data_IF_159751482721
#
_entry.id   IF_159751482721
#
_cell.length_a   1.000
_cell.length_b   1.000
_cell.length_c   1.000
_cell.angle_alpha   90.00
_cell.angle_beta   90.00
_cell.angle_gamma   90.00
#
_symmetry.space_group_name_H-M   'P 1'
#
loop_
_entity.id
_entity.type
_entity.pdbx_description
1 polymer ?
#
# COMPACT_ATOMS: atom_id res chain seq x y z
N UNK A 1 8.68 -42.70 1.24
CA UNK A 1 9.44 -41.33 1.08
C UNK A 1 8.95 -39.64 0.74
N UNK A 2 8.06 -39.43 1.82
CA UNK A 2 7.37 -38.08 1.81
C UNK A 2 7.42 -37.60 3.48
N UNK A 3 8.51 -36.85 4.19
CA UNK A 3 8.64 -36.38 5.28
C UNK A 3 10.07 -35.57 5.30
N UNK A 4 10.56 -34.81 4.67
CA UNK A 4 12.07 -33.90 4.75
C UNK A 4 12.40 -33.17 3.61
N UNK A 5 11.07 -32.04 3.42
CA UNK A 5 11.34 -30.72 2.73
C UNK A 5 10.21 -29.71 3.56
N UNK A 6 10.80 -29.40 5.01
CA UNK A 6 9.93 -28.40 5.36
C UNK A 6 10.72 -27.35 6.08
N UNK A 7 11.88 -27.80 6.59
CA UNK A 7 12.48 -27.06 7.20
C UNK A 7 14.28 -26.32 6.59
N UNK A 8 14.42 -26.52 5.39
CA UNK A 8 15.75 -26.03 4.72
C UNK A 8 14.98 -24.54 4.02
N UNK A 9 14.31 -24.03 3.80
CA UNK A 9 14.12 -22.99 2.81
C UNK A 9 14.05 -21.56 3.12
N UNK A 10 13.80 -21.12 4.83
CA UNK A 10 14.11 -19.68 5.34
C UNK A 10 14.45 -19.24 5.47
N UNK A 11 16.29 -20.51 5.55
CA UNK A 11 17.49 -19.37 5.80
C UNK A 11 18.59 -19.14 4.86
N UNK A 12 17.95 -20.07 3.44
CA UNK A 12 18.51 -20.00 2.49
C UNK A 12 18.35 -18.24 1.62
N UNK A 13 16.94 -18.33 1.27
CA UNK A 13 16.04 -17.25 0.67
C UNK A 13 16.89 -15.74 1.01
N UNK A 14 17.06 -15.54 2.14
CA UNK A 14 17.19 -13.86 2.78
C UNK A 14 19.04 -14.14 2.57
N UNK A 15 20.01 -14.63 2.17
CA UNK A 15 21.19 -14.75 2.01
C UNK A 15 21.45 -14.58 0.49
N UNK A 16 20.72 -15.65 0.23
CA UNK A 16 20.75 -15.42 -1.73
C UNK A 16 19.99 -13.92 -2.10
N UNK A 17 19.27 -13.22 -1.47
CA UNK A 17 18.33 -11.88 -1.59
C UNK A 17 19.68 -11.15 -1.29
N UNK A 18 20.88 -10.85 -0.58
CA UNK A 18 21.67 -10.18 -0.07
C UNK A 18 22.68 -10.17 -1.31
N UNK A 19 23.06 -11.41 -2.10
CA UNK A 19 23.99 -11.84 -2.84
C UNK A 19 23.50 -11.16 -4.47
N UNK A 20 22.00 -11.67 -4.49
CA UNK A 20 21.61 -10.80 -5.74
C UNK A 20 21.38 -9.81 -5.99
N UNK A 21 21.05 -8.59 -5.44
CA UNK A 21 21.14 -7.29 -5.20
C UNK A 21 22.38 -6.65 -6.17
N UNK A 22 23.29 -7.21 -5.80
CA UNK A 22 24.48 -6.85 -6.74
C UNK A 22 24.74 -7.33 -8.35
N UNK A 23 24.10 -8.48 -8.66
CA UNK A 23 24.38 -8.58 -10.50
C UNK A 23 22.73 -8.95 -11.36
N UNK A 24 21.77 -8.92 -11.14
CA UNK A 24 20.77 -8.34 -12.10
C UNK A 24 19.72 -7.94 -11.80
N UNK A 25 19.34 -6.54 -12.00
CA UNK A 25 17.92 -5.74 -11.77
C UNK A 25 16.30 -7.20 -12.06
N UNK A 26 16.49 -7.45 -13.35
CA UNK A 26 15.90 -8.25 -13.78
C UNK A 26 15.27 -9.23 -13.16
N UNK A 27 16.39 -10.28 -12.48
CA UNK A 27 16.04 -11.56 -11.72
C UNK A 27 15.61 -11.26 -10.38
N UNK A 28 16.07 -10.10 -10.03
CA UNK A 28 15.17 -9.19 -8.26
C UNK A 28 13.76 -8.93 -8.71
N UNK A 29 13.30 -8.56 -9.75
CA UNK A 29 11.66 -8.64 -10.24
C UNK A 29 11.24 -9.84 -9.80
N UNK A 30 11.65 -10.78 -10.81
CA UNK A 30 10.80 -12.38 -10.52
C UNK A 30 10.92 -12.83 -9.30
N UNK A 31 12.37 -12.54 -8.33
CA UNK A 31 11.82 -13.25 -7.36
C UNK A 31 11.03 -12.20 -6.25
N UNK A 32 11.02 -11.10 -6.26
CA UNK A 32 10.10 -10.58 -5.41
C UNK A 32 8.52 -10.20 -6.24
N UNK A 33 8.16 -10.41 -7.03
CA UNK A 33 7.52 -10.87 -7.89
C UNK A 33 6.52 -12.13 -7.63
N UNK A 34 7.34 -13.32 -7.42
CA UNK A 34 6.54 -14.48 -6.99
C UNK A 34 6.97 -14.69 -5.74
N UNK A 35 7.31 -13.95 -4.56
CA UNK A 35 7.48 -13.94 -2.96
C UNK A 35 6.11 -12.97 -2.82
N UNK A 36 5.69 -11.91 -3.59
CA UNK A 36 4.64 -11.30 -3.61
C UNK A 36 2.81 -11.34 -4.51
N UNK A 37 3.19 -12.38 -5.16
CA UNK A 37 2.37 -13.35 -5.27
C UNK A 37 2.01 -14.08 -4.84
N UNK A 38 2.76 -15.09 -4.47
CA UNK A 38 2.55 -15.91 -3.12
C UNK A 38 2.39 -15.05 -1.53
N UNK A 39 2.91 -14.22 -1.35
CA UNK A 39 2.07 -12.95 -0.12
C UNK A 39 1.01 -12.72 -0.73
N UNK A 40 0.75 -12.10 -2.05
CA UNK A 40 -0.58 -11.67 -2.51
C UNK A 40 -1.25 -13.14 -2.37
N UNK A 41 -0.93 -14.50 -2.96
CA UNK A 41 -1.91 -15.38 -2.59
C UNK A 41 -2.35 -15.59 -1.22
N UNK A 42 -1.45 -15.32 -0.22
CA UNK A 42 -1.21 -15.28 0.99
C UNK A 42 -2.40 -14.44 2.03
N UNK A 43 -2.14 -12.90 1.39
CA UNK A 43 -3.02 -11.90 1.70
C UNK A 43 -3.71 -11.67 1.10
N UNK A 44 -4.21 -12.18 0.25
CA UNK A 44 -5.67 -12.02 -0.47
C UNK A 44 -6.21 -12.91 0.04
N UNK A 45 -5.92 -14.04 0.45
CA UNK A 45 -7.22 -14.92 1.58
C UNK A 45 -7.11 -14.56 2.64
N UNK A 46 -6.05 -13.64 3.57
CA UNK A 46 -5.83 -12.88 4.35
C UNK A 46 -6.72 -11.97 4.79
N UNK A 47 -6.85 -11.49 3.41
CA UNK A 47 -7.94 -10.19 3.05
C UNK A 47 -9.63 -10.28 3.24
N UNK A 48 -9.84 -11.07 3.63
CA UNK A 48 -10.85 -11.46 4.48
C UNK A 48 -10.55 -11.04 5.74
N UNK A 49 -11.18 -9.11 5.91
CA UNK A 49 -10.69 -8.44 6.83
C UNK A 49 -10.71 -9.23 8.62
N UNK A 50 -9.95 -9.15 9.59
CA UNK A 50 -9.60 -10.07 10.68
C UNK A 50 -11.34 -10.38 11.11
N UNK A 51 -11.30 -11.78 11.20
CA UNK A 51 -12.84 -12.05 11.30
C UNK A 51 -12.82 -11.85 12.32
N UNK A 52 -14.27 -11.33 12.91
CA UNK A 52 -14.58 -10.59 13.93
C UNK A 52 -14.27 -11.11 15.74
N UNK A 53 -13.76 -12.57 15.02
CA UNK A 53 -13.33 -13.87 16.39
C UNK A 53 -12.57 -13.52 17.06
N UNK A 54 -11.15 -12.61 16.12
CA UNK A 54 -9.64 -12.50 17.03
C UNK A 54 -9.84 -11.45 17.90
N UNK A 55 -10.69 -11.26 18.20
CA UNK A 55 -10.83 -10.62 20.25
C UNK A 55 -11.05 -11.40 21.14
N UNK A 56 -11.43 -12.82 20.88
CA UNK A 56 -11.99 -14.11 21.68
C UNK A 56 -11.09 -14.57 22.16
N UNK A 57 -9.94 -15.14 21.09
CA UNK A 57 -8.49 -15.90 21.27
C UNK A 57 -7.39 -14.56 22.03
N UNK A 58 -7.50 -13.40 21.99
CA UNK A 58 -6.72 -12.58 22.50
C UNK A 58 -5.62 -12.60 23.50
N UNK A 59 -6.28 -12.32 24.63
CA UNK A 59 -5.59 -13.06 26.45
C UNK A 59 -4.59 -13.54 26.51
N UNK A 60 -5.14 -14.77 25.46
CA UNK A 60 -3.87 -16.31 25.22
C UNK A 60 -2.84 -15.91 24.69
N UNK A 61 -2.80 -15.13 23.36
CA UNK A 61 -1.91 -14.85 22.84
C UNK A 61 -0.61 -13.80 23.31
N UNK A 62 -1.12 -12.98 24.39
CA UNK A 62 -0.09 -12.36 25.24
C UNK A 62 0.48 -13.08 26.08
N UNK A 63 -0.41 -13.75 26.81
CA UNK A 63 0.48 -15.18 28.02
C UNK A 63 1.18 -15.79 27.56
N UNK A 64 0.97 -16.21 25.91
CA UNK A 64 1.83 -16.90 25.18
C UNK A 64 2.62 -16.38 24.85
N UNK A 65 2.97 -14.85 24.27
CA UNK A 65 4.14 -14.76 24.22
C UNK A 65 4.76 -13.91 25.51
N UNK A 66 4.51 -13.86 26.28
CA UNK A 66 5.24 -13.93 27.95
C UNK A 66 5.61 -14.88 28.34
N UNK A 67 5.12 -16.17 28.18
CA UNK A 67 5.55 -17.29 28.37
C UNK A 67 6.46 -18.11 27.59
N UNK A 68 6.80 -17.65 26.26
CA UNK A 68 7.59 -17.78 25.15
C UNK A 68 8.80 -17.55 24.56
N UNK A 69 8.60 -16.02 25.30
CA UNK A 69 9.66 -15.05 25.13
C UNK A 69 10.95 -15.02 26.47
N UNK A 70 10.06 -15.47 27.60
CA UNK A 70 10.74 -16.21 28.67
C UNK A 70 11.51 -17.18 28.88
N UNK A 71 10.99 -18.30 27.99
CA UNK A 71 11.54 -19.47 27.45
C UNK A 71 12.34 -20.15 26.52
N UNK A 72 12.51 -18.74 26.08
CA UNK A 72 13.38 -18.77 24.62
C UNK A 72 13.46 -16.97 24.20
N UNK A 73 14.68 -16.70 24.93
CA UNK A 73 15.20 -14.72 24.66
C UNK A 73 15.48 -14.65 23.12
N UNK A 74 16.08 -15.72 22.49
CA UNK A 74 16.61 -15.65 21.43
C UNK A 74 16.05 -15.86 20.02
N UNK A 75 14.28 -16.51 20.49
CA UNK A 75 13.39 -17.14 19.52
C UNK A 75 12.46 -15.96 18.99
N UNK A 76 12.70 -15.94 17.62
CA UNK A 76 11.84 -14.87 17.19
C UNK A 76 10.26 -15.17 17.31
N UNK A 77 9.63 -15.53 18.57
CA UNK A 77 8.46 -15.93 19.51
C UNK A 77 7.26 -14.98 18.66
N UNK A 78 7.99 -13.89 18.72
CA UNK A 78 6.97 -12.44 18.36
C UNK A 78 6.45 -13.05 16.69
N UNK A 79 7.33 -12.88 15.71
CA UNK A 79 7.31 -13.17 14.44
C UNK A 79 6.57 -14.33 14.40
N UNK A 80 6.68 -15.43 14.87
CA UNK A 80 6.08 -16.88 14.45
C UNK A 80 4.52 -16.75 15.19
N UNK A 81 4.33 -15.69 15.96
CA UNK A 81 2.73 -15.59 16.43
C UNK A 81 2.08 -14.89 15.35
N UNK A 82 2.80 -13.87 14.93
CA UNK A 82 2.00 -13.24 13.59
C UNK A 82 1.78 -14.34 12.68
N UNK A 83 2.99 -14.86 11.83
CA UNK A 83 2.24 -15.62 10.96
C UNK A 83 1.03 -16.97 11.45
N UNK A 84 1.14 -17.46 12.97
CA UNK A 84 0.33 -18.09 13.29
C UNK A 84 -1.31 -17.66 13.83
N UNK A 85 -1.40 -16.61 13.78
CA UNK A 85 -2.53 -15.57 13.78
C UNK A 85 -3.08 -14.61 12.66
N UNK A 86 -2.10 -15.43 11.16
CA UNK A 86 -2.52 -14.46 10.15
C UNK A 86 -2.32 -13.19 10.34
N UNK A 87 -1.55 -12.40 10.84
CA UNK A 87 -1.48 -10.96 11.07
C UNK A 87 -0.16 -10.65 10.37
N UNK A 88 -0.16 -9.13 10.02
CA UNK A 88 1.60 -8.82 9.69
C UNK A 88 2.07 -8.75 10.70
N UNK A 89 3.37 -8.95 10.67
CA UNK A 89 4.32 -8.73 11.77
C UNK A 89 4.26 -7.05 12.63
N UNK A 90 4.45 -6.73 12.13
CA UNK A 90 4.35 -5.05 12.40
C UNK A 90 3.13 -4.59 13.43
N UNK A 91 1.81 -5.23 12.73
CA UNK A 91 0.55 -5.25 13.56
C UNK A 91 1.14 -5.73 14.73
N UNK A 92 1.08 -7.61 14.84
CA UNK A 92 1.58 -8.34 15.82
C UNK A 92 2.36 -7.15 16.65
N UNK A 93 3.68 -6.84 16.47
CA UNK A 93 4.50 -5.57 17.40
C UNK A 93 4.02 -4.89 18.14
N UNK A 94 2.99 -3.90 17.55
CA UNK A 94 2.31 -2.71 18.06
C UNK A 94 0.88 -3.36 18.58
N UNK A 95 0.69 -4.53 18.49
CA UNK A 95 -0.84 -4.63 19.29
C UNK A 95 0.17 -5.52 20.90
N UNK A 96 1.14 -6.23 20.81
CA UNK A 96 2.21 -6.75 21.72
C UNK A 96 2.65 -5.08 22.46
N UNK A 97 3.32 -4.21 21.77
CA UNK A 97 3.74 -3.05 22.24
C UNK A 97 2.09 -2.53 23.34
N UNK A 98 1.51 -2.56 22.54
CA UNK A 98 0.40 -1.45 23.19
C UNK A 98 -0.26 -1.97 24.17
N UNK A 99 -0.51 -3.47 24.48
CA UNK A 99 -0.39 -4.17 25.78
C UNK A 99 0.40 -4.24 26.89
N UNK A 100 2.08 -3.80 26.16
CA UNK A 100 3.22 -4.27 27.44
C UNK A 100 3.06 -2.90 28.28
N UNK A 101 2.72 -1.87 27.77
CA UNK A 101 2.18 0.12 27.89
C UNK A 101 1.04 -0.01 28.88
N UNK A 102 0.13 -0.48 28.53
CA UNK A 102 -0.96 -0.63 29.47
C UNK A 102 -0.63 -1.32 30.83
N UNK A 103 0.08 -2.14 31.39
CA UNK A 103 0.66 -2.86 32.78
C UNK A 103 -0.13 -3.76 33.10
N UNK A 104 -0.35 -4.50 34.13
CA UNK A 104 -0.96 -6.07 34.41
C UNK A 104 -2.18 -5.49 35.33
N UNK A 105 -2.58 -4.51 35.65
CA UNK A 105 -4.02 -3.91 35.76
C UNK A 105 -4.35 -2.86 35.22
N UNK A 106 -5.42 -4.00 34.01
CA UNK A 106 -6.35 -3.31 33.15
C UNK A 106 -7.33 -2.54 33.75
N UNK A 107 -7.23 -0.99 33.70
CA UNK A 107 -8.57 -0.73 33.99
C UNK A 107 -8.92 -0.67 32.58
N UNK A 108 -10.02 -0.87 32.33
CA UNK A 108 -10.53 -1.30 31.71
C UNK A 108 -11.11 0.23 30.85
N UNK A 109 -10.36 0.54 29.62
CA UNK A 109 -10.86 1.86 28.95
C UNK A 109 -12.31 1.30 27.84
N UNK A 110 -12.95 1.86 27.48
CA UNK A 110 -14.08 1.63 26.83
C UNK A 110 -14.08 1.19 25.55
N UNK A 111 -14.60 0.17 24.69
CA UNK A 111 -14.39 0.02 23.56
C UNK A 111 -14.48 1.05 22.71
N UNK A 112 -14.27 1.28 21.71
CA UNK A 112 -13.96 2.86 20.74
C UNK A 112 -13.43 3.78 21.68
N UNK A 113 -12.60 4.49 21.05
CA UNK A 113 -11.67 5.89 21.37
C UNK A 113 -11.21 6.42 22.23
N UNK A 114 -10.09 6.79 22.16
CA UNK A 114 -9.01 7.69 22.98
C UNK A 114 -7.96 7.24 23.84
N UNK A 115 -7.10 5.90 23.31
CA UNK A 115 -5.90 6.16 23.77
C UNK A 115 -5.47 7.75 24.04
N UNK A 116 -4.61 8.43 25.13
CA UNK A 116 -4.31 9.19 25.56
C UNK A 116 -3.58 9.94 23.93
N UNK A 117 -3.63 10.83 23.52
CA UNK A 117 -2.51 11.07 22.01
C UNK A 117 -0.93 11.10 22.49
N UNK A 118 -0.88 11.27 23.89
CA UNK A 118 0.91 10.73 24.02
C UNK A 118 0.74 9.51 24.41
N UNK A 119 0.03 9.06 24.58
CA UNK A 119 0.43 7.32 24.84
C UNK A 119 0.73 7.01 23.27
N UNK A 120 0.01 7.30 22.48
CA UNK A 120 -0.23 6.63 20.39
C UNK A 120 0.84 7.32 20.51
N UNK A 121 1.57 8.35 20.19
CA UNK A 121 2.99 9.04 20.11
C UNK A 121 3.66 8.70 20.45
N UNK A 122 4.11 8.00 21.96
CA UNK A 122 5.08 6.71 22.88
C UNK A 122 5.00 5.91 22.05
N UNK A 123 3.89 5.00 21.55
CA UNK A 123 3.68 3.59 20.65
C UNK A 123 4.56 4.14 19.48
N UNK A 124 3.95 4.86 19.06
CA UNK A 124 4.75 5.35 17.48
C UNK A 124 6.12 5.68 17.60
N UNK A 125 6.91 6.43 18.53
CA UNK A 125 8.54 6.59 18.90
C UNK A 125 8.82 4.87 19.24
N UNK A 126 8.29 4.29 19.91
CA UNK A 126 8.80 2.76 20.39
C UNK A 126 8.82 1.83 18.97
N UNK A 127 7.64 2.17 18.43
CA UNK A 127 7.71 0.88 16.99
C UNK A 127 9.07 1.71 15.95
N UNK A 128 8.99 2.91 15.93
CA UNK A 128 9.87 3.78 15.16
C UNK A 128 11.44 3.54 15.33
N UNK A 129 11.83 3.39 17.16
CA UNK A 129 13.13 3.45 17.49
C UNK A 129 12.80 2.29 18.56
N UNK A 130 13.16 0.93 18.61
CA UNK A 130 12.50 -0.45 19.30
C UNK A 130 13.53 -0.29 20.59
N UNK A 131 14.97 0.41 20.60
CA UNK A 131 15.77 0.62 21.29
C UNK A 131 15.42 1.12 22.41
N UNK A 132 14.20 2.50 22.76
CA UNK A 132 13.61 3.12 23.25
C UNK A 132 12.61 1.80 24.59
N UNK A 133 12.49 0.62 24.18
CA UNK A 133 11.84 -0.33 24.78
C UNK A 133 12.44 -0.44 25.81
N UNK A 134 12.20 -0.43 27.14
CA UNK A 134 12.68 -0.93 28.61
C UNK A 134 12.96 -2.53 28.43
N UNK A 135 12.21 -3.56 27.89
CA UNK A 135 12.46 -5.09 27.89
C UNK A 135 13.13 -4.78 27.02
N UNK A 136 14.36 -5.48 26.85
CA UNK A 136 15.37 -6.07 25.91
C UNK A 136 14.82 -7.53 24.72
N UNK A 137 14.00 -8.20 25.32
CA UNK A 137 13.76 -9.36 24.72
C UNK A 137 12.77 -8.56 23.89
N UNK A 138 11.51 -7.94 24.30
CA UNK A 138 10.63 -7.05 23.54
C UNK A 138 11.08 -6.62 22.12
N UNK A 139 11.69 -5.61 22.81
CA UNK A 139 12.72 -4.91 21.68
C UNK A 139 13.08 -5.33 20.56
N UNK A 140 14.11 -6.40 20.79
CA UNK A 140 14.68 -7.40 19.86
C UNK A 140 13.45 -8.21 19.24
N UNK A 141 12.20 -8.44 19.46
CA UNK A 141 11.18 -9.52 19.07
C UNK A 141 10.58 -7.95 17.91
N UNK A 142 10.10 -7.02 18.54
CA UNK A 142 9.53 -5.61 17.54
C UNK A 142 10.14 -5.29 16.64
N UNK A 143 11.74 -5.21 16.83
CA UNK A 143 12.77 -5.06 15.54
C UNK A 143 13.12 -6.23 14.60
N UNK A 144 12.90 -7.50 15.03
CA UNK A 144 12.57 -8.52 14.23
C UNK A 144 11.67 -8.53 13.62
N UNK A 145 10.50 -8.11 14.14
CA UNK A 145 9.45 -7.81 13.61
C UNK A 145 9.30 -6.91 12.33
N UNK A 146 9.18 -5.98 12.12
CA UNK A 146 9.96 -4.21 11.49
C UNK A 146 10.53 -4.83 10.40
N UNK A 147 12.01 -5.46 10.32
CA UNK A 147 12.73 -5.93 9.66
C UNK A 147 12.17 -7.00 8.47
N UNK A 148 11.34 -8.31 9.18
CA UNK A 148 10.72 -9.28 8.57
C UNK A 148 9.46 -8.51 7.47
N UNK A 149 9.06 -7.99 8.03
CA UNK A 149 7.70 -7.59 7.42
C UNK A 149 7.47 -6.94 6.27
N UNK A 150 6.73 -7.84 5.44
CA UNK A 150 6.50 -8.12 3.96
C UNK A 150 5.50 -7.25 3.88
N UNK A 151 5.05 -6.57 4.34
CA UNK A 151 3.32 -5.35 3.93
C UNK A 151 4.07 -4.14 4.23
N UNK A 152 3.96 -4.08 5.42
CA UNK A 152 4.44 -2.49 5.81
C UNK A 152 5.98 -2.36 6.73
N UNK A 153 6.55 -2.79 6.21
CA UNK A 153 7.86 -2.83 7.08
C UNK A 153 9.09 -1.71 6.47
N UNK A 154 9.42 -1.18 7.11
CA UNK A 154 10.48 0.11 6.08
C UNK A 154 11.00 0.01 4.86
N UNK A 155 11.72 -1.57 4.74
CA UNK A 155 12.31 -1.91 3.31
C UNK A 155 10.91 -1.89 2.34
N UNK A 156 10.48 -2.53 2.57
CA UNK A 156 9.17 -2.60 1.79
C UNK A 156 8.46 -1.50 1.43
N UNK A 157 8.38 -0.37 1.83
CA UNK A 157 7.80 1.38 1.73
C UNK A 157 8.84 1.57 0.94
N UNK A 158 10.67 1.68 1.01
CA UNK A 158 10.66 1.74 -0.09
C UNK A 158 11.29 1.16 -1.23
N UNK A 159 10.96 0.50 -1.16
CA UNK A 159 10.38 -0.75 -2.79
C UNK A 159 9.37 -0.21 -3.07
N UNK A 160 8.13 -0.33 -2.50
CA UNK A 160 7.35 0.16 -3.02
C UNK A 160 6.84 1.70 -3.40
N UNK A 161 7.64 2.80 -2.72
CA UNK A 161 8.36 4.44 -3.31
C UNK A 161 9.03 3.70 -4.53
N UNK A 162 9.93 3.38 -4.51
CA UNK A 162 10.57 3.11 -5.92
C UNK A 162 10.12 2.72 -6.94
N UNK A 163 9.20 1.52 -7.21
CA UNK A 163 8.05 1.18 -7.65
C UNK A 163 7.41 2.19 -7.95
N UNK A 164 6.52 2.55 -7.29
CA UNK A 164 5.49 3.55 -7.92
C UNK A 164 6.54 5.02 -8.39
N UNK A 165 7.22 5.93 -7.86
CA UNK A 165 8.45 6.42 -9.09
C UNK A 165 8.44 6.00 -10.33
N UNK A 166 9.01 4.85 -10.52
CA UNK A 166 9.35 4.22 -11.58
C UNK A 166 8.06 4.00 -13.02
N UNK A 167 7.06 4.11 -12.34
CA UNK A 167 5.98 4.01 -13.10
C UNK A 167 4.99 5.52 -13.29
N UNK A 168 4.96 6.28 -12.29
CA UNK A 168 5.27 7.56 -12.50
C UNK A 168 6.16 8.31 -13.97
N UNK A 169 7.57 7.57 -13.87
CA UNK A 169 8.10 7.98 -15.25
C UNK A 169 7.48 7.14 -16.48
N UNK A 170 7.20 6.29 -16.35
CA UNK A 170 6.48 5.26 -17.67
C UNK A 170 5.16 5.92 -17.96
N UNK A 171 4.25 6.45 -16.52
CA UNK A 171 3.30 7.25 -17.43
C UNK A 171 3.82 8.43 -18.39
N UNK A 172 4.73 9.15 -17.73
CA UNK A 172 5.08 10.56 -18.37
C UNK A 172 5.60 10.19 -19.77
N UNK A 173 6.53 9.05 -19.95
CA UNK A 173 7.08 8.41 -21.25
C UNK A 173 5.84 8.32 -22.22
N UNK A 174 5.10 7.53 -21.92
CA UNK A 174 3.73 7.13 -22.50
C UNK A 174 3.10 7.98 -23.08
N UNK A 175 2.78 9.21 -22.46
CA UNK A 175 2.27 10.42 -22.33
C UNK A 175 3.06 11.29 -23.79
N UNK A 176 4.16 11.57 -23.54
CA UNK A 176 5.11 12.10 -24.41
C UNK A 176 5.23 11.34 -25.79
N UNK A 177 5.19 10.24 -25.91
CA UNK A 177 5.32 9.15 -27.03
C UNK A 177 3.92 9.08 -27.92
N UNK A 178 2.75 9.79 -26.97
CA UNK A 178 1.68 9.83 -27.59
C UNK A 178 1.53 11.61 -28.00
N UNK A 179 2.57 12.00 -27.76
CA UNK A 179 2.26 14.05 -27.76
C UNK A 179 0.78 14.28 -26.97
N UNK A 180 0.85 14.06 -25.88
CA UNK A 180 -0.07 14.48 -24.97
C UNK A 180 0.06 15.73 -24.46
N UNK A 181 -0.23 16.75 -23.86
CA UNK A 181 0.31 17.92 -22.89
C UNK A 181 -0.06 17.49 -21.56
N UNK A 182 0.55 18.03 -21.16
CA UNK A 182 0.13 17.46 -19.20
C UNK A 182 1.52 18.31 -18.62
N UNK A 183 0.69 18.42 -17.16
CA UNK A 183 1.51 18.75 -15.69
C UNK A 183 1.83 17.57 -15.24
N UNK A 184 2.74 17.25 -14.52
CA UNK A 184 3.16 16.74 -13.65
C UNK A 184 2.78 17.06 -12.40
N UNK A 185 3.03 15.81 -11.27
CA UNK A 185 2.80 16.28 -9.73
C UNK A 185 3.67 17.58 -9.20
N UNK A 186 5.02 17.58 -9.31
CA UNK A 186 5.67 18.53 -9.18
C UNK A 186 5.31 19.92 -9.68
N UNK A 187 5.71 19.98 -10.67
CA UNK A 187 4.50 21.31 -11.75
C UNK A 187 3.35 21.97 -10.53
N UNK A 188 2.70 20.96 -10.24
CA UNK A 188 1.29 21.28 -9.53
C UNK A 188 1.47 21.53 -8.25
N UNK A 189 2.42 20.86 -7.50
CA UNK A 189 3.27 21.28 -6.24
C UNK A 189 3.33 22.85 -6.11
N UNK A 190 4.48 22.95 -7.33
CA UNK A 190 4.76 24.48 -7.55
C UNK A 190 3.70 25.20 -7.63
N UNK A 191 2.64 25.40 -8.77
CA UNK A 191 1.89 26.31 -8.11
C UNK A 191 0.64 26.04 -7.24
N UNK A 192 1.16 25.55 -6.17
CA UNK A 192 0.36 25.89 -4.61
C UNK A 192 -0.86 24.92 -4.73
N UNK A 193 -1.06 24.07 -5.16
CA UNK A 193 -2.06 22.88 -5.19
C UNK A 193 -1.53 21.39 -4.45
N UNK A 194 -2.21 21.90 -3.30
CA UNK A 194 -2.26 20.57 -1.47
C UNK A 194 -2.30 19.27 -2.15
N UNK A 195 -3.62 18.92 -3.13
CA UNK A 195 -3.83 18.37 -3.12
C UNK A 195 -3.75 17.46 -4.92
N UNK A 196 -2.85 16.55 -5.36
CA UNK A 196 -2.20 16.47 -6.97
C UNK A 196 -2.88 15.44 -7.58
N UNK A 197 -3.45 14.91 -8.29
CA UNK A 197 -3.19 13.27 -9.16
C UNK A 197 -1.54 13.56 -9.62
N UNK A 198 -0.80 12.41 -10.12
CA UNK A 198 0.70 12.19 -10.54
C UNK A 198 0.52 12.97 -11.99
N UNK A 199 -0.98 13.36 -12.62
CA UNK A 199 -0.92 13.95 -14.11
C UNK A 199 -2.49 14.90 -13.88
N UNK A 200 -1.85 15.92 -14.64
CA UNK A 200 -3.29 16.72 -15.18
C UNK A 200 -3.10 16.96 -17.00
N UNK A 201 -3.90 16.59 -17.20
CA UNK A 201 -3.84 16.59 -18.92
C UNK A 201 -4.30 17.65 -19.29
N UNK A 202 -3.43 18.49 -19.69
CA UNK A 202 -3.63 20.31 -20.46
C UNK A 202 -4.84 20.46 -21.23
N UNK A 203 -4.92 19.05 -22.53
CA UNK A 203 -6.31 18.73 -22.94
C UNK A 203 -7.00 17.58 -22.84
N UNK A 204 -7.92 17.64 -22.34
CA UNK A 204 -8.50 16.16 -21.97
C UNK A 204 -8.72 15.09 -23.17
N UNK A 205 -8.49 14.03 -22.78
CA UNK A 205 -8.58 12.90 -24.05
C UNK A 205 -10.27 12.13 -23.45
N UNK A 206 -10.59 11.61 -24.52
CA UNK A 206 -11.31 10.71 -24.28
C UNK A 206 -10.60 9.18 -24.59
N UNK A 207 -11.67 8.36 -23.58
CA UNK A 207 -10.76 6.87 -23.12
C UNK A 207 -12.20 5.75 -22.86
N UNK A 208 -12.58 5.06 -23.75
CA UNK A 208 -13.78 3.96 -24.54
C UNK A 208 -14.85 5.33 -24.16
N UNK A 209 -14.81 6.11 -24.61
CA UNK A 209 -15.72 7.25 -24.72
C UNK A 209 -15.97 7.94 -23.35
N UNK A 210 -15.32 7.85 -22.30
CA UNK A 210 -14.97 8.60 -21.31
C UNK A 210 -13.86 9.56 -21.10
N UNK A 211 -14.59 11.05 -20.82
CA UNK A 211 -13.52 12.13 -20.70
C UNK A 211 -12.54 11.92 -19.67
N UNK A 212 -11.74 12.36 -19.83
CA UNK A 212 -10.37 12.16 -18.47
C UNK A 212 -9.49 13.35 -18.51
N UNK A 213 -9.24 14.15 -17.04
CA UNK A 213 -8.85 15.29 -17.38
C UNK A 213 -7.72 14.85 -16.36
N UNK A 214 -7.19 13.93 -15.41
CA UNK A 214 -6.51 13.67 -15.09
C UNK A 214 -5.69 11.77 -14.85
N UNK A 215 -4.58 11.99 -15.03
CA UNK A 215 -4.45 10.32 -14.94
C UNK A 215 -3.50 10.30 -13.55
N UNK A 216 -4.04 9.12 -12.83
CA UNK A 216 -3.38 8.32 -11.10
C UNK A 216 -3.02 7.05 -11.31
N UNK A 217 -1.47 6.95 -10.98
CA UNK A 217 -0.74 5.98 -11.35
C UNK A 217 -0.78 4.99 -10.31
N UNK A 218 -0.59 3.40 -10.00
CA UNK A 218 -1.18 3.41 -8.82
C UNK A 218 -0.08 1.78 -9.25
N UNK A 219 1.25 1.88 -8.62
CA UNK A 219 2.12 0.60 -9.07
C UNK A 219 1.59 -0.20 -7.83
N UNK A 220 0.56 -0.63 -7.65
CA UNK A 220 0.05 -2.05 -6.98
C UNK A 220 -1.19 -2.55 -7.22
N UNK A 221 -1.61 -3.74 -6.98
CA UNK A 221 -3.01 -4.12 -7.10
C UNK A 221 -4.11 -3.51 -6.03
N UNK A 222 -5.20 -3.63 -6.91
CA UNK A 222 -6.46 -2.91 -6.57
C UNK A 222 -7.37 -3.26 -5.83
N UNK A 223 -7.13 -3.32 -4.41
CA UNK A 223 -8.04 -4.36 -3.40
C UNK A 223 -9.52 -3.41 -3.07
N UNK A 224 -10.10 -3.98 -2.39
CA UNK A 224 -11.42 -3.30 -1.98
C UNK A 224 -10.96 -2.35 -1.07
N UNK A 225 -10.19 -2.14 -0.47
CA UNK A 225 -10.26 -1.78 0.96
C UNK A 225 -9.14 -0.45 0.56
N UNK A 226 -8.39 -0.79 -0.55
CA UNK A 226 -7.31 0.44 -0.84
C UNK A 226 -7.49 1.10 -1.36
N UNK A 227 -8.54 0.55 -2.47
CA UNK A 227 -9.51 1.38 -3.39
C UNK A 227 -10.81 2.32 -2.90
N UNK A 228 -11.37 1.93 -1.66
CA UNK A 228 -12.16 2.96 -1.06
C UNK A 228 -11.37 3.99 0.09
N UNK A 229 -10.15 3.24 0.07
CA UNK A 229 -9.00 4.52 0.88
C UNK A 229 -9.12 5.82 -0.34
N UNK A 230 -8.37 5.16 -1.21
CA UNK A 230 -8.03 6.27 -2.42
C UNK A 230 -8.76 6.80 -2.65
N UNK A 231 -10.49 6.18 -3.06
CA UNK A 231 -11.74 7.15 -3.19
C UNK A 231 -11.74 8.37 -2.39
N UNK A 232 -12.06 7.85 -1.02
CA UNK A 232 -12.57 8.79 0.14
C UNK A 232 -11.00 10.22 0.05
N UNK A 233 -9.91 9.92 0.21
CA UNK A 233 -8.99 10.37 0.41
C UNK A 233 -8.54 11.48 -0.65
N UNK A 234 -8.54 10.83 -1.72
CA UNK A 234 -8.01 11.03 -3.26
C UNK A 234 -9.13 11.03 -4.18
N UNK A 235 -9.58 10.39 -4.43
CA UNK A 235 -10.05 10.28 -6.19
C UNK A 235 -10.88 11.45 -5.76
N UNK A 236 -11.85 11.36 -5.14
CA UNK A 236 -13.10 12.40 -4.98
C UNK A 236 -12.70 13.58 -4.99
N UNK A 237 -11.59 14.25 -4.65
CA UNK A 237 -10.98 15.27 -4.62
C UNK A 237 -10.56 15.85 -5.51
N UNK A 238 -10.03 14.78 -6.87
CA UNK A 238 -9.22 15.13 -7.88
C UNK A 238 -10.73 15.34 -8.55
N UNK A 239 -11.87 14.40 -8.38
CA UNK A 239 -12.90 14.38 -9.35
C UNK A 239 -13.95 16.17 -9.06
N UNK A 240 -13.68 15.96 -7.46
CA UNK A 240 -14.47 17.41 -7.55
C UNK A 240 -13.61 18.89 -7.89
N UNK A 241 -12.03 18.74 -8.44
CA UNK A 241 -11.44 20.11 -8.82
C UNK A 241 -11.21 20.20 -10.13
N UNK A 242 -11.19 18.58 -11.10
CA UNK A 242 -10.28 18.76 -12.06
C UNK A 242 -11.35 17.88 -13.00
N UNK A 243 -12.68 17.46 -12.68
CA UNK A 243 -13.94 16.41 -13.31
C UNK A 243 -13.54 15.17 -13.46
N UNK A 244 -13.36 14.57 -14.38
CA UNK A 244 -13.76 12.93 -14.32
C UNK A 244 -12.16 12.55 -14.53
N UNK A 245 -12.06 11.13 -14.51
CA UNK A 245 -10.39 10.70 -13.75
C UNK A 245 -10.30 9.57 -14.21
N UNK A 246 -8.94 9.16 -14.65
CA UNK A 246 -8.55 7.57 -14.91
C UNK A 246 -7.32 7.36 -13.92
N UNK A 247 -7.22 6.25 -13.40
CA UNK A 247 -6.92 5.34 -12.55
C UNK A 247 -6.27 4.21 -12.97
N UNK A 248 -4.77 4.42 -13.28
CA UNK A 248 -3.78 3.56 -13.70
C UNK A 248 -3.35 2.27 -12.48
N UNK A 249 -4.41 1.17 -12.59
CA UNK A 249 -3.77 0.06 -11.74
C UNK A 249 -2.52 -1.36 -12.08
N UNK A 250 -0.91 -0.41 -12.04
CA UNK A 250 -0.10 -1.43 -13.40
C UNK A 250 -0.06 -3.06 -13.20
N UNK A 251 -0.55 -3.45 -11.78
CA UNK A 251 -0.91 -4.94 -11.49
C UNK A 251 -2.23 -5.41 -11.53
N UNK A 252 -3.36 -4.94 -12.11
CA UNK A 252 -4.26 -5.39 -12.26
C UNK A 252 -5.48 -4.80 -10.79
N UNK A 253 -6.34 -4.80 -11.06
CA UNK A 253 -7.78 -4.77 -10.07
C UNK A 253 -8.67 -5.61 -10.04
N UNK A 254 -9.42 -5.62 -8.96
CA UNK A 254 -11.05 -6.45 -9.09
C UNK A 254 -11.81 -5.65 -9.98
N UNK A 255 -12.64 -6.29 -11.18
CA UNK A 255 -13.19 -5.92 -11.73
C UNK A 255 -14.41 -5.45 -11.55
N UNK A 256 -14.79 -5.90 -10.03
CA UNK A 256 -16.13 -5.47 -9.15
C UNK A 256 -15.99 -3.61 -8.80
N UNK A 257 -14.75 -3.09 -8.58
CA UNK A 257 -14.39 -2.14 -8.68
C UNK A 257 -14.65 -0.87 -9.58
N UNK A 258 -14.59 -1.21 -10.77
CA UNK A 258 -14.90 -0.52 -11.74
C UNK A 258 -16.71 0.22 -11.80
N UNK A 259 -17.10 0.19 -11.05
CA UNK A 259 -18.33 0.40 -10.15
C UNK A 259 -18.65 1.72 -10.62
N UNK A 260 -17.52 2.61 -9.90
CA UNK A 260 -17.86 4.25 -10.18
C UNK A 260 -17.26 4.68 -11.56
N UNK A 261 -17.19 3.63 -12.89
CA UNK A 261 -17.04 4.23 -14.54
C UNK A 261 -18.15 5.54 -14.38
N UNK A 262 -19.41 5.58 -14.18
CA UNK A 262 -20.48 6.39 -14.92
C UNK A 262 -20.87 7.71 -13.73
N UNK A 263 -19.45 7.33 -12.47
CA UNK A 263 -19.25 8.84 -11.92
C UNK A 263 -18.10 9.43 -12.27
N UNK A 264 -17.32 9.50 -13.27
CA UNK A 264 -16.18 9.84 -13.78
C UNK A 264 -15.07 9.23 -13.11
N UNK A 265 -15.10 7.64 -12.74
CA UNK A 265 -13.53 7.34 -12.09
C UNK A 265 -13.27 6.05 -13.13
N UNK A 266 -13.02 6.41 -13.71
CA UNK A 266 -12.64 4.75 -14.93
C UNK A 266 -11.31 4.15 -14.51
N UNK A 267 -11.51 3.10 -14.03
CA UNK A 267 -10.07 1.93 -13.86
C UNK A 267 -9.38 1.34 -15.23
N UNK A 268 -7.93 1.02 -15.20
CA UNK A 268 -7.50 0.47 -16.46
C UNK A 268 -6.53 -0.02 -15.29
N UNK A 269 -5.76 -1.33 -15.83
CA UNK A 269 -4.70 -2.11 -15.40
C UNK A 269 -3.70 -2.02 -16.55
N UNK A 270 -3.48 -0.85 -17.44
CA UNK A 270 -2.53 -0.20 -18.15
C UNK A 270 -2.70 1.23 -19.09
N UNK A 271 -1.61 1.73 -19.62
CA UNK A 271 -2.17 2.75 -20.35
C UNK A 271 -3.12 2.59 -21.63
N UNK A 272 -3.76 3.41 -22.11
CA UNK A 272 -5.08 2.88 -22.61
C UNK A 272 -4.58 3.48 -24.33
N UNK A 273 -4.45 2.23 -25.36
CA UNK A 273 -4.26 1.95 -26.03
C UNK A 273 -4.75 3.24 -27.17
N UNK A 274 -6.46 3.05 -27.19
CA UNK A 274 -7.75 4.11 -27.62
C UNK A 274 -7.53 5.28 -26.89
N UNK A 275 -6.46 6.24 -27.14
CA UNK A 275 -6.89 7.55 -26.87
C UNK A 275 -7.56 8.15 -28.36
N UNK A 276 -8.45 9.12 -27.94
CA UNK A 276 -8.98 10.09 -28.19
C UNK A 276 -8.99 12.09 -28.09
N UNK A 277 -8.26 12.43 -28.94
CA UNK A 277 -8.39 13.85 -28.28
C UNK A 277 -9.31 14.88 -28.40
N UNK A 278 -9.67 15.19 -27.66
CA UNK A 278 -11.01 16.44 -27.27
C UNK A 278 -10.59 17.76 -27.91
N UNK A 279 -10.27 17.41 -29.25
CA UNK A 279 -10.53 18.80 -29.82
C UNK A 279 -11.46 19.75 -29.45
N UNK A 280 -10.99 21.11 -28.76
CA UNK A 280 -11.61 22.32 -28.73
C UNK A 280 -12.06 22.40 -30.11
N UNK A 281 -13.64 22.55 -30.21
CA UNK A 281 -14.29 22.76 -31.20
C UNK A 281 -14.27 24.75 -31.12
N UNK A 282 -13.23 25.20 -31.97
CA UNK A 282 -13.42 26.68 -32.35
C UNK A 282 -14.50 26.54 -32.98
N UNK A 283 -15.87 27.60 -31.98
CA UNK A 283 -16.64 28.07 -32.60
C UNK A 283 -16.64 29.07 -33.54
N UNK A 284 -16.72 28.38 -34.67
CA UNK A 284 -16.83 29.17 -36.36
C UNK A 284 -18.67 29.29 -35.93
N UNK A 285 -18.70 30.48 -35.36
CA UNK A 285 -20.08 30.80 -35.41
C UNK A 285 -20.32 31.30 -37.02
N UNK A 286 -21.28 31.21 -37.36
CA UNK A 286 -21.40 31.45 -38.90
C UNK A 286 -21.25 32.67 -39.35
N UNK A 287 -20.98 33.30 -40.73
CA UNK A 287 -20.57 34.40 -40.97
C UNK A 287 -22.08 35.34 -40.29
N UNK A 288 -21.87 36.36 -39.80
CA UNK A 288 -23.30 37.84 -39.63
C UNK A 288 -23.20 38.30 -41.04
N UNK A 289 -24.25 38.04 -41.71
CA UNK A 289 -24.52 38.67 -42.92
C UNK A 289 -25.24 40.14 -42.52
N UNK A 290 -24.59 41.49 -43.26
CA UNK A 290 -25.24 42.66 -42.79
C UNK A 290 -26.58 42.66 -43.54
N UNK A 291 -27.38 43.15 -42.79
CA UNK A 291 -28.40 43.75 -43.50
C UNK A 291 -28.44 44.98 -42.90
#
# INVERSE_FOLDING_TARGET
MHQKLSTATTRGTVLLCVVFILLSPSLFFYLIFFSFQSVSRSCVLSLSGPSRDCGRHWPESSSRYLSGAKAHPAAPVLLELANKADLSPALMARIILERFLQGPEGEMRPRYGSACEASKTVLNSMLKEPSLIPDPILAKNIYQCTINDCCYGPLVDCIKHAIGQEHEVLLCDKLKERNLSFLDENQLRVMGYDKTPDIILEVPIAVEGHIVHWIESKASFGDDHSHRTYLNEQFWSYWNRFGPGLVIYWYGFIEELDCQRDRGILLKDGFPADIVLCHAAQQNGPPHQPQ
#
